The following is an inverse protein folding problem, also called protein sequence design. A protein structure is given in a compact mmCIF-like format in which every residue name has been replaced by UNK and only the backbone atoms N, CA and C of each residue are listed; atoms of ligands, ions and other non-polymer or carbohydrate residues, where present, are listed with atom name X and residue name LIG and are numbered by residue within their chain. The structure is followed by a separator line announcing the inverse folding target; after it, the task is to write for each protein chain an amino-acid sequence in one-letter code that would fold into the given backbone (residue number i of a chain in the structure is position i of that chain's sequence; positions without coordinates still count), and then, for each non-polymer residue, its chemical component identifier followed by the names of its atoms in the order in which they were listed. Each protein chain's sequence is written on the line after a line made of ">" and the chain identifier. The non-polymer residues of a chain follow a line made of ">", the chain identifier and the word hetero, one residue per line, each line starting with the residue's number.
data_IF_232315188460
#
_entry.id   IF_232315188460
#
_cell.length_a   1.000
_cell.length_b   1.000
_cell.length_c   1.000
_cell.angle_alpha   90.00
_cell.angle_beta   90.00
_cell.angle_gamma   90.00
#
_symmetry.space_group_name_H-M   'P 1'
#
loop_
_entity.id
_entity.type
_entity.pdbx_description
1 polymer ?
#
# COMPACT_ATOMS: atom_id res chain seq x y z
N UNK A 1 -2.02 34.70 -26.93
CA UNK A 1 -2.74 34.22 -26.21
C UNK A 1 -3.10 32.74 -27.02
N UNK A 2 -2.42 31.62 -26.69
CA UNK A 2 -2.54 30.26 -27.82
C UNK A 2 -4.45 29.69 -27.97
N UNK A 3 -4.31 29.53 -29.08
CA UNK A 3 -5.77 29.75 -29.35
C UNK A 3 -6.87 28.48 -28.94
N UNK A 4 -7.41 28.47 -28.03
CA UNK A 4 -8.53 28.11 -27.42
C UNK A 4 -8.85 26.56 -28.42
N UNK A 5 -9.09 26.30 -29.62
CA UNK A 5 -8.98 25.93 -30.59
C UNK A 5 -8.08 24.86 -30.99
N UNK A 6 -6.90 25.29 -30.50
CA UNK A 6 -5.28 24.34 -30.53
C UNK A 6 -5.66 23.38 -29.28
N UNK A 7 -6.60 23.88 -28.38
CA UNK A 7 -6.57 22.73 -27.29
C UNK A 7 -7.80 21.81 -27.06
N UNK A 8 -8.28 22.33 -28.18
CA UNK A 8 -9.47 20.91 -28.07
C UNK A 8 -9.31 19.76 -28.70
N UNK A 9 -8.09 19.81 -29.78
CA UNK A 9 -7.65 18.89 -30.69
C UNK A 9 -6.75 17.92 -29.59
N UNK A 10 -6.55 18.07 -28.67
CA UNK A 10 -5.93 17.14 -27.36
C UNK A 10 -6.79 16.56 -26.68
N UNK A 11 -8.52 17.31 -26.66
CA UNK A 11 -9.10 16.28 -25.66
C UNK A 11 -9.69 15.23 -26.51
N UNK A 12 -9.08 14.86 -27.73
CA UNK A 12 -9.75 13.27 -28.20
C UNK A 12 -8.67 12.59 -28.35
N UNK A 13 -8.42 12.43 -26.72
CA UNK A 13 -7.32 11.31 -26.97
C UNK A 13 -8.06 9.90 -26.13
N UNK A 14 -8.06 9.18 -26.90
CA UNK A 14 -8.56 7.62 -27.15
C UNK A 14 -7.35 6.80 -26.56
N UNK A 15 -7.09 6.19 -25.92
CA UNK A 15 -6.21 5.20 -24.66
C UNK A 15 -6.18 4.17 -26.01
N UNK A 16 -5.14 3.85 -27.02
CA UNK A 16 -5.15 2.17 -27.52
C UNK A 16 -5.53 1.14 -26.67
N UNK A 17 -6.28 0.21 -27.28
CA UNK A 17 -6.72 -1.21 -26.32
C UNK A 17 -5.13 -2.15 -25.98
N UNK A 18 -3.76 -1.78 -26.82
CA UNK A 18 -3.05 -2.41 -26.84
C UNK A 18 -1.85 -2.20 -25.47
N UNK A 19 -2.52 -1.58 -24.56
CA UNK A 19 -1.51 -0.64 -23.78
C UNK A 19 -0.94 -2.06 -22.41
N UNK A 20 0.34 -2.36 -22.67
CA UNK A 20 1.34 -3.16 -22.40
C UNK A 20 1.45 -2.71 -20.26
N UNK A 21 0.56 -2.86 -19.83
CA UNK A 21 0.88 -2.45 -18.22
C UNK A 21 1.51 -3.71 -17.48
N UNK A 22 1.74 -4.47 -17.78
CA UNK A 22 3.03 -5.47 -17.14
C UNK A 22 4.15 -5.49 -16.66
N UNK A 23 4.63 -3.98 -17.18
CA UNK A 23 5.74 -4.03 -16.26
C UNK A 23 5.59 -2.03 -15.26
N UNK A 24 3.91 -2.13 -14.92
CA UNK A 24 3.50 -1.12 -14.72
C UNK A 24 3.40 -1.63 -12.74
N UNK A 25 4.17 -0.40 -12.06
CA UNK A 25 4.63 -0.64 -10.58
C UNK A 25 3.27 0.04 -10.25
N UNK A 26 2.47 -0.89 -9.29
CA UNK A 26 1.81 -0.23 -8.90
C UNK A 26 1.72 0.21 -7.34
N UNK A 27 1.01 1.13 -7.02
CA UNK A 27 1.98 1.96 -5.40
C UNK A 27 3.12 2.52 -5.03
N UNK A 28 4.02 2.82 -6.61
CA UNK A 28 5.06 3.12 -6.09
C UNK A 28 5.64 4.69 -5.47
N UNK A 29 4.18 5.42 -5.63
CA UNK A 29 3.99 6.50 -4.89
C UNK A 29 3.21 6.07 -3.20
N UNK A 30 3.16 5.76 -2.77
CA UNK A 30 2.60 4.84 -1.82
C UNK A 30 3.32 5.32 -0.47
N UNK A 31 3.23 6.18 0.35
CA UNK A 31 4.25 6.42 1.21
C UNK A 31 3.67 5.59 2.49
N UNK A 32 3.90 4.71 3.41
CA UNK A 32 3.01 4.19 4.37
C UNK A 32 3.18 5.75 5.55
N UNK A 33 2.10 6.21 6.23
CA UNK A 33 1.77 6.76 7.13
C UNK A 33 1.76 6.19 8.51
N UNK A 34 3.02 6.18 9.05
CA UNK A 34 2.34 5.23 10.30
C UNK A 34 2.03 6.92 11.24
N UNK A 35 0.38 5.85 12.23
CA UNK A 35 -0.14 7.21 13.11
C UNK A 35 -0.12 6.08 14.26
N UNK A 36 0.01 7.06 15.46
CA UNK A 36 0.27 6.39 16.78
C UNK A 36 -0.78 5.90 17.30
N UNK A 37 -1.49 4.92 17.37
CA UNK A 37 -2.60 4.29 17.95
C UNK A 37 -2.40 3.63 19.59
N UNK A 38 -3.37 3.78 20.67
CA UNK A 38 -3.67 2.70 21.04
C UNK A 38 -4.51 1.23 20.45
N UNK A 39 -3.72 0.43 20.90
CA UNK A 39 -4.58 -0.95 20.65
C UNK A 39 -4.03 -1.77 21.95
N UNK A 40 -5.04 -2.81 22.36
CA UNK A 40 -4.76 -3.91 23.17
C UNK A 40 -4.36 -5.41 22.68
N UNK A 41 -3.39 -6.06 23.28
CA UNK A 41 -3.01 -7.10 22.69
C UNK A 41 -2.69 -7.59 24.04
N UNK A 42 -3.06 -9.30 24.19
CA UNK A 42 -3.39 -10.12 24.82
C UNK A 42 -1.58 -10.72 25.13
N UNK A 43 -1.12 -10.54 26.75
CA UNK A 43 -0.19 -10.74 27.43
C UNK A 43 0.34 -12.12 26.54
N UNK A 44 -0.06 -13.13 26.39
CA UNK A 44 0.57 -14.15 25.99
C UNK A 44 1.13 -13.88 24.20
N UNK A 45 0.37 -13.18 23.23
CA UNK A 45 0.57 -13.14 22.06
C UNK A 45 1.69 -11.34 22.32
N UNK A 46 1.85 -10.95 23.05
CA UNK A 46 3.01 -9.60 23.34
C UNK A 46 3.93 -10.45 23.63
N UNK A 47 4.18 -11.55 24.22
CA UNK A 47 5.37 -11.94 24.65
C UNK A 47 6.08 -13.06 23.85
N UNK A 48 4.91 -14.02 22.76
CA UNK A 48 5.24 -14.31 21.50
C UNK A 48 5.91 -13.43 20.56
N UNK A 49 5.33 -12.06 20.48
CA UNK A 49 5.29 -11.04 19.45
C UNK A 49 6.92 -10.71 19.66
N UNK A 50 7.11 -10.22 20.67
CA UNK A 50 8.47 -10.00 21.04
C UNK A 50 9.76 -11.14 20.94
N UNK A 51 9.31 -12.15 21.60
CA UNK A 51 10.35 -13.14 21.19
C UNK A 51 10.66 -13.46 19.70
N UNK A 52 9.94 -13.42 19.05
CA UNK A 52 9.70 -13.77 17.78
C UNK A 52 10.83 -12.29 16.82
N UNK A 53 10.42 -11.64 17.53
CA UNK A 53 10.73 -10.14 16.80
C UNK A 53 12.37 -10.07 17.53
N UNK A 54 12.99 -10.62 18.39
CA UNK A 54 14.44 -11.00 18.57
C UNK A 54 14.93 -11.84 18.06
N UNK A 55 14.66 -13.13 17.88
CA UNK A 55 14.99 -13.95 16.80
C UNK A 55 15.43 -13.16 15.24
N UNK A 56 14.01 -12.61 14.79
CA UNK A 56 14.24 -11.90 13.40
C UNK A 56 15.21 -10.30 13.46
N UNK A 57 16.29 -9.98 14.34
CA UNK A 57 16.35 -8.89 15.12
C UNK A 57 15.89 -7.54 14.01
N UNK A 58 14.41 -7.82 14.61
CA UNK A 58 13.57 -6.49 14.18
C UNK A 58 12.82 -5.93 15.61
N UNK A 59 12.50 -4.66 15.33
CA UNK A 59 11.77 -4.21 16.32
C UNK A 59 10.06 -5.11 16.54
N UNK A 60 9.34 -4.81 17.73
CA UNK A 60 7.86 -5.91 17.33
C UNK A 60 6.79 -5.13 16.83
N UNK A 61 7.41 -3.65 17.16
CA UNK A 61 6.11 -2.77 16.11
C UNK A 61 5.84 -2.67 14.49
N UNK A 62 7.11 -3.56 14.31
CA UNK A 62 7.41 -3.82 12.70
C UNK A 62 7.21 -5.07 12.44
N UNK A 63 7.48 -5.93 12.74
CA UNK A 63 6.58 -7.47 13.11
C UNK A 63 5.18 -7.55 13.16
N UNK A 64 4.56 -6.60 13.99
CA UNK A 64 3.23 -6.34 14.04
C UNK A 64 2.91 -6.00 12.96
N UNK A 65 3.19 -4.85 12.37
CA UNK A 65 2.78 -4.19 11.21
C UNK A 65 2.75 -4.76 10.08
N UNK A 66 3.76 -6.18 9.52
CA UNK A 66 4.55 -6.39 8.64
C UNK A 66 3.04 -7.67 8.69
N UNK A 67 2.89 -8.57 9.71
CA UNK A 67 1.90 -9.72 10.03
C UNK A 67 0.28 -9.21 9.58
N UNK A 68 0.13 -8.05 10.05
CA UNK A 68 -1.06 -7.38 9.57
C UNK A 68 -1.06 -6.50 8.31
N UNK A 69 -0.17 -6.44 7.48
CA UNK A 69 -0.33 -6.27 5.99
C UNK A 69 -0.17 -7.73 5.21
N UNK A 70 0.51 -8.49 5.44
CA UNK A 70 0.02 -10.46 5.68
C UNK A 70 -1.26 -10.58 5.54
N UNK A 71 -1.86 -10.23 6.45
CA UNK A 71 -3.39 -10.79 6.35
C UNK A 71 -3.90 -9.65 5.46
N UNK A 72 -3.98 -8.38 5.20
CA UNK A 72 -4.90 -7.84 4.78
C UNK A 72 -4.61 -7.83 3.10
N UNK A 73 -3.10 -8.83 2.69
CA UNK A 73 -3.32 -8.99 1.62
C UNK A 73 -3.85 -10.42 0.81
N UNK A 74 -4.02 -11.18 1.96
CA UNK A 74 -4.29 -12.90 2.20
C UNK A 74 -6.11 -12.41 2.21
N UNK A 75 -6.58 -11.33 2.89
CA UNK A 75 -7.82 -11.12 3.13
C UNK A 75 -8.47 -10.14 2.03
N UNK A 76 -7.90 -10.38 0.79
CA UNK A 76 -8.21 -9.18 -0.26
C UNK A 76 -8.61 -8.40 0.14
N UNK A 77 -8.22 -7.53 0.95
CA UNK A 77 -8.64 -6.01 1.45
C UNK A 77 -7.25 -5.44 0.85
N UNK A 78 -6.86 -5.59 -0.04
CA UNK A 78 -5.76 -4.27 -1.18
C UNK A 78 -7.02 -3.32 -1.15
N UNK A 79 -6.77 -2.29 -0.59
CA UNK A 79 -7.15 -0.97 -0.75
C UNK A 79 -8.16 -0.78 -1.90
N UNK A 80 -9.40 -1.21 -2.54
CA UNK A 80 -9.63 -0.75 -3.64
C UNK A 80 -10.89 0.41 -3.41
N UNK A 81 -9.56 1.21 -4.00
CA UNK A 81 -9.73 2.82 -4.11
C UNK A 81 -10.59 2.61 -5.43
N UNK A 82 -11.82 3.21 -4.87
CA UNK A 82 -12.83 3.87 -5.92
C UNK A 82 -12.27 5.34 -5.82
#
# INVERSE_FOLDING_TARGET
>A
MKNIEERAAYDVFELPSDYDFTGGIRGRFYQPKKVPTSMRLDNDILVFLKKEASEKKIAYQTLINTLLREHMQTAGLTHTKR
#
